data_IF_572838807685
#
_entry.id   IF_572838807685
#
_cell.length_a   1.000
_cell.length_b   1.000
_cell.length_c   1.000
_cell.angle_alpha   90.00
_cell.angle_beta   90.00
_cell.angle_gamma   90.00
#
_symmetry.space_group_name_H-M   'P 1'
#
loop_
_entity.id
_entity.type
_entity.pdbx_description
1 polymer ?
#
# COMPACT_ATOMS: atom_id res chain seq x y z
N UNK A 1 11.94 22.82 8.57
CA UNK A 1 12.30 22.75 7.21
C UNK A 1 11.96 20.99 6.44
N UNK A 2 11.25 21.12 5.30
CA UNK A 2 10.81 20.04 4.46
C UNK A 2 11.89 19.44 3.83
N UNK A 3 12.62 18.05 4.12
CA UNK A 3 13.68 17.84 3.55
C UNK A 3 13.18 16.87 2.25
N UNK A 4 13.94 16.90 1.07
CA UNK A 4 13.29 16.13 -0.35
C UNK A 4 14.44 14.74 0.04
N UNK A 5 13.03 13.68 -0.58
CA UNK A 5 13.64 12.80 -0.37
C UNK A 5 14.72 11.91 -1.43
N UNK A 6 15.76 11.18 -1.22
CA UNK A 6 16.24 10.80 -2.32
C UNK A 6 15.18 10.19 -3.89
N UNK A 7 15.80 10.27 -4.74
CA UNK A 7 15.03 9.81 -6.08
C UNK A 7 15.44 7.69 -5.85
N UNK A 8 14.58 6.75 -5.81
CA UNK A 8 14.90 5.64 -5.59
C UNK A 8 15.39 5.09 -7.05
N UNK A 9 16.02 3.96 -6.62
CA UNK A 9 17.43 3.70 -7.69
C UNK A 9 16.36 2.58 -8.73
N UNK A 10 15.70 1.84 -8.00
CA UNK A 10 15.15 0.19 -8.50
C UNK A 10 13.27 0.24 -7.68
N UNK A 11 12.79 -0.47 -8.86
CA UNK A 11 11.41 -0.08 -8.08
C UNK A 11 11.38 -1.27 -7.43
N UNK A 12 10.79 -0.65 -6.13
CA UNK A 12 9.89 -0.90 -4.78
C UNK A 12 11.20 -0.62 -3.71
N UNK A 13 12.18 0.13 -4.09
CA UNK A 13 13.39 0.34 -2.88
C UNK A 13 12.47 1.37 -2.14
N UNK A 14 11.41 2.35 -2.48
CA UNK A 14 10.84 3.11 -1.74
C UNK A 14 9.11 3.01 -2.02
N UNK A 15 9.18 2.74 -1.37
CA UNK A 15 6.97 3.17 -1.55
C UNK A 15 7.06 4.29 -0.72
N UNK A 16 5.37 5.21 -0.78
CA UNK A 16 4.49 5.94 -0.05
C UNK A 16 3.23 4.84 0.49
N UNK A 17 2.62 4.72 1.50
CA UNK A 17 1.61 4.33 1.67
C UNK A 17 0.57 5.69 2.58
N UNK A 18 -0.45 5.73 2.22
CA UNK A 18 -1.64 6.10 2.90
C UNK A 18 -3.15 5.73 2.66
N UNK A 19 -3.98 6.17 3.53
CA UNK A 19 -5.31 5.54 3.69
C UNK A 19 -6.29 6.94 3.20
N UNK A 20 -7.36 6.27 2.56
CA UNK A 20 -8.32 7.07 2.27
C UNK A 20 -9.47 6.30 3.10
N UNK A 21 -9.97 7.05 3.94
CA UNK A 21 -10.97 6.82 5.04
C UNK A 21 -12.50 7.57 4.98
N UNK A 22 -13.42 7.05 5.63
CA UNK A 22 -14.32 8.04 5.87
C UNK A 22 -15.99 7.43 4.21
N UNK A 23 -15.04 5.92 3.95
CA UNK A 23 -16.04 5.83 2.73
C UNK A 23 -17.23 5.25 2.61
N UNK A 24 -18.22 4.96 2.07
CA UNK A 24 -19.44 3.88 2.33
C UNK A 24 -19.51 3.15 2.65
N UNK A 25 -19.26 1.93 3.65
CA UNK A 25 -19.30 0.94 3.70
C UNK A 25 -19.89 0.03 2.28
N UNK A 26 -18.68 -0.45 1.54
CA UNK A 26 -18.90 -1.89 0.47
C UNK A 26 -19.88 -3.01 1.52
N UNK A 27 -20.64 -4.13 0.70
CA UNK A 27 -21.25 -5.21 1.11
C UNK A 27 -20.58 -5.46 1.90
N UNK A 28 -19.11 -6.19 2.09
CA UNK A 28 -17.82 -6.77 2.65
C UNK A 28 -17.82 -5.79 4.02
N UNK A 29 -18.02 -4.54 4.27
CA UNK A 29 -18.31 -4.01 5.35
C UNK A 29 -16.47 -3.31 5.64
N UNK A 30 -15.83 -2.54 3.91
CA UNK A 30 -14.67 -2.04 3.86
C UNK A 30 -15.39 -0.59 4.21
N UNK A 31 -14.48 0.04 4.35
CA UNK A 31 -15.11 1.39 4.53
C UNK A 31 -13.76 2.33 3.69
N UNK A 32 -12.35 1.42 3.73
CA UNK A 32 -11.29 2.73 3.62
C UNK A 32 -10.69 1.97 2.67
N UNK A 33 -9.47 2.84 1.69
CA UNK A 33 -8.70 2.36 0.85
C UNK A 33 -6.95 2.29 1.54
N UNK A 34 -6.54 1.63 1.18
CA UNK A 34 -4.62 1.33 1.57
C UNK A 34 -4.34 1.58 0.36
N UNK A 35 -3.82 2.78 0.16
CA UNK A 35 -2.84 3.12 -1.22
C UNK A 35 -1.34 2.88 -0.47
N UNK A 36 -0.91 2.11 -1.38
CA UNK A 36 0.41 1.70 -1.77
C UNK A 36 0.98 2.52 -3.26
N UNK A 37 2.24 3.07 -2.80
CA UNK A 37 2.37 3.57 -4.57
C UNK A 37 4.57 3.44 -4.48
N UNK A 38 4.70 2.92 -5.42
CA UNK A 38 5.85 2.71 -5.63
C UNK A 38 6.82 3.89 -6.25
N UNK A 39 7.67 4.57 -5.49
CA UNK A 39 7.65 6.08 -5.64
C UNK A 39 8.68 6.33 -7.35
N UNK A 40 9.39 5.42 -7.86
CA UNK A 40 9.89 5.02 -8.62
C UNK A 40 8.91 5.44 -10.16
N UNK A 41 8.43 4.29 -10.09
CA UNK A 41 7.30 4.14 -11.16
C UNK A 41 6.21 4.58 -11.28
N UNK A 42 5.64 5.27 -10.10
CA UNK A 42 4.72 6.14 -9.68
C UNK A 42 3.29 4.77 -9.75
N UNK A 43 3.50 3.58 -9.82
CA UNK A 43 2.53 2.71 -10.16
C UNK A 43 1.60 2.32 -8.37
N UNK A 44 0.49 2.35 -8.54
CA UNK A 44 0.15 2.33 -7.21
C UNK A 44 -0.99 1.19 -7.17
N UNK A 45 -0.99 0.64 -6.29
CA UNK A 45 -2.29 -0.82 -5.33
C UNK A 45 -3.23 -0.32 -4.73
N UNK A 46 -4.09 -0.15 -4.95
CA UNK A 46 -5.51 -0.14 -3.89
C UNK A 46 -5.78 -1.02 -3.07
N UNK A 47 -5.61 -1.22 -1.83
CA UNK A 47 -6.41 -2.52 -1.29
C UNK A 47 -7.46 -2.28 -0.34
N UNK A 48 -8.73 -2.75 -0.39
CA UNK A 48 -9.99 -2.29 0.53
C UNK A 48 -9.36 -2.77 1.55
N UNK A 49 -9.88 -1.62 2.55
CA UNK A 49 -9.59 -2.44 4.31
C UNK A 49 -10.44 -1.52 5.28
N UNK A 50 -10.49 -2.22 6.68
CA UNK A 50 -11.77 -0.95 7.31
C UNK A 50 -10.67 -0.35 8.41
N UNK A 51 -10.97 0.82 8.38
CA UNK A 51 -10.20 1.75 9.10
C UNK A 51 -9.90 0.95 10.48
N UNK A 52 -10.79 -0.13 11.31
CA UNK A 52 -10.20 -0.72 12.35
C UNK A 52 -9.95 -1.92 12.00
N UNK A 53 -9.23 -2.26 11.21
CA UNK A 53 -8.49 -3.07 10.51
C UNK A 53 -6.94 -3.76 11.61
N UNK A 54 -6.57 -3.91 12.20
CA UNK A 54 -5.59 -4.05 12.77
C UNK A 54 -4.32 -3.96 12.19
N UNK A 55 -2.95 -4.06 12.49
CA UNK A 55 -1.96 -3.98 11.92
C UNK A 55 -1.64 -5.23 11.42
N UNK A 56 -1.37 -5.95 12.22
CA UNK A 56 -1.21 -7.47 11.89
C UNK A 56 -2.09 -8.04 10.60
N UNK A 57 -3.22 -7.70 10.67
CA UNK A 57 -4.52 -8.04 9.26
C UNK A 57 -3.91 -7.28 7.82
N UNK A 58 -3.22 -6.01 8.23
CA UNK A 58 -2.55 -4.96 7.24
C UNK A 58 -1.73 -5.77 6.82
N UNK A 59 -0.54 -6.31 7.89
CA UNK A 59 0.42 -6.83 7.64
C UNK A 59 0.59 -7.69 6.63
N UNK A 60 -0.30 -8.74 7.07
CA UNK A 60 -0.87 -10.26 6.20
C UNK A 60 -1.53 -9.84 4.69
N UNK A 61 -1.76 -8.94 4.76
CA UNK A 61 -3.14 -8.37 3.18
C UNK A 61 -1.34 -7.81 2.67
N UNK A 62 -0.45 -6.84 3.17
CA UNK A 62 0.42 -6.40 2.61
C UNK A 62 1.40 -7.83 1.68
N UNK A 63 1.81 -8.43 2.81
CA UNK A 63 2.46 -9.75 2.25
C UNK A 63 1.59 -10.41 1.38
N UNK A 64 0.59 -10.44 1.05
CA UNK A 64 0.12 -11.71 0.32
C UNK A 64 0.02 -10.86 -1.11
N UNK A 65 -0.71 -9.59 -1.27
CA UNK A 65 -1.00 -9.02 -2.14
C UNK A 65 0.14 -7.94 -2.59
N UNK A 66 1.08 -7.40 -2.18
CA UNK A 66 2.35 -6.61 -2.20
C UNK A 66 3.32 -6.97 -2.50
N UNK A 67 4.01 -7.73 -1.55
CA UNK A 67 5.37 -8.93 -1.61
C UNK A 67 5.38 -9.66 -2.30
N UNK A 68 4.29 -10.63 -2.06
CA UNK A 68 4.26 -11.95 -3.37
C UNK A 68 4.00 -11.33 -4.86
N UNK A 69 3.57 -10.41 -4.82
CA UNK A 69 3.79 -10.08 -6.56
C UNK A 69 5.15 -9.24 -6.98
N UNK A 70 5.68 -8.74 -6.30
CA UNK A 70 7.04 -7.90 -6.64
C UNK A 70 8.56 -8.55 -6.06
N UNK A 71 9.01 -9.42 -5.35
CA UNK A 71 9.30 -10.14 -4.79
C UNK A 71 9.46 -11.41 -6.01
N UNK A 72 8.59 -11.70 -6.15
CA UNK A 72 8.73 -12.61 -7.16
C UNK A 72 9.17 -12.70 -8.89
N UNK A 73 9.11 -10.79 -8.66
CA UNK A 73 9.29 -10.69 -10.10
C UNK A 73 10.67 -10.29 -10.39
N UNK A 74 11.49 -10.49 -8.99
CA UNK A 74 13.12 -9.71 -9.08
C UNK A 74 13.72 -11.10 -9.18
N UNK A 75 13.47 -12.30 -9.35
CA UNK A 75 14.03 -13.50 -9.21
C UNK A 75 14.14 -14.38 -11.07
#
# INVERSE_FOLDING_TARGET
MLHTLDIPEWKWDSISMDFITGLPKTRKKKDSIWVIVDRLTKSAHFLAVKVTDTAEKLTNLYIAEIVKLHVLEQN
#
